data_IF_647455955681
#
_entry.id   IF_647455955681
#
_cell.length_a   1.000
_cell.length_b   1.000
_cell.length_c   1.000
_cell.angle_alpha   90.00
_cell.angle_beta   90.00
_cell.angle_gamma   90.00
#
_symmetry.space_group_name_H-M   'P 1'
#
loop_
_entity.id
_entity.type
_entity.pdbx_description
1 polymer ?
#
# COMPACT_ATOMS: atom_id res chain seq x y z
N UNK A 1 38.32 26.07 -18.49
CA UNK A 1 37.19 25.83 -17.00
C UNK A 1 35.69 24.96 -17.66
N UNK A 2 35.68 24.54 -18.75
CA UNK A 2 35.02 23.63 -20.12
C UNK A 2 35.20 22.12 -19.28
N UNK A 3 36.25 21.82 -18.81
CA UNK A 3 36.74 20.37 -18.43
C UNK A 3 35.81 19.84 -17.63
N UNK A 4 35.67 21.04 -16.42
CA UNK A 4 35.18 20.29 -15.12
C UNK A 4 33.45 19.71 -15.39
N UNK A 5 33.01 20.66 -15.98
CA UNK A 5 31.29 20.91 -16.29
C UNK A 5 31.20 19.25 -16.41
N UNK A 6 31.96 19.00 -17.86
CA UNK A 6 32.00 17.87 -19.00
C UNK A 6 32.53 16.52 -18.28
N UNK A 7 33.20 16.67 -17.19
CA UNK A 7 33.49 15.53 -16.51
C UNK A 7 32.33 15.23 -15.53
N UNK A 8 32.05 16.57 -14.98
CA UNK A 8 30.39 15.96 -13.81
C UNK A 8 29.40 15.29 -14.50
N UNK A 9 29.75 16.02 -15.29
CA UNK A 9 28.77 15.34 -16.73
C UNK A 9 28.74 13.94 -16.48
N UNK A 10 29.39 13.52 -16.99
CA UNK A 10 29.65 11.43 -17.92
C UNK A 10 30.07 11.44 -16.30
N UNK A 11 30.41 11.60 -15.56
CA UNK A 11 30.14 11.24 -13.90
C UNK A 11 28.48 11.05 -13.42
N UNK A 12 27.93 11.93 -13.57
CA UNK A 12 26.44 12.10 -13.20
C UNK A 12 25.89 10.82 -14.20
N UNK A 13 26.03 11.01 -14.91
CA UNK A 13 25.39 9.99 -16.15
C UNK A 13 25.50 8.39 -15.50
N UNK A 14 27.03 8.41 -15.50
CA UNK A 14 27.80 6.84 -15.45
C UNK A 14 26.89 6.93 -14.14
N UNK A 15 26.78 7.60 -12.65
CA UNK A 15 26.12 7.10 -11.94
C UNK A 15 24.70 7.26 -11.53
N UNK A 16 23.97 7.47 -12.61
CA UNK A 16 22.08 7.28 -12.89
C UNK A 16 22.06 6.00 -13.64
N UNK A 17 23.01 5.33 -14.47
CA UNK A 17 23.18 4.09 -15.42
C UNK A 17 23.34 3.30 -13.89
N UNK A 18 24.64 2.86 -13.46
CA UNK A 18 24.50 2.42 -12.10
C UNK A 18 23.50 2.09 -11.35
N UNK A 19 22.53 3.57 -10.89
CA UNK A 19 21.71 3.41 -10.12
C UNK A 19 20.55 2.36 -10.98
N UNK A 20 20.13 2.86 -11.91
CA UNK A 20 18.96 2.01 -13.13
C UNK A 20 19.60 0.53 -13.10
N UNK A 21 20.77 0.16 -13.04
CA UNK A 21 20.58 -1.47 -13.15
C UNK A 21 20.75 -2.03 -11.83
N UNK A 22 21.41 -1.63 -10.71
CA UNK A 22 21.16 -2.02 -9.44
C UNK A 22 19.98 -1.85 -8.86
N UNK A 23 18.59 -0.94 -9.36
CA UNK A 23 17.21 -1.07 -9.41
C UNK A 23 16.90 -1.99 -9.79
N UNK A 24 16.96 -2.34 -10.92
CA UNK A 24 16.39 -3.61 -11.67
C UNK A 24 16.92 -5.00 -11.08
N UNK A 25 17.83 -4.93 -10.63
CA UNK A 25 18.31 -5.89 -9.84
C UNK A 25 17.98 -6.23 -8.57
N UNK A 26 17.52 -5.16 -7.95
CA UNK A 26 16.79 -5.52 -6.53
C UNK A 26 15.46 -6.03 -6.73
N UNK A 27 14.72 -5.51 -8.20
CA UNK A 27 13.67 -5.33 -8.19
C UNK A 27 13.57 -6.81 -8.48
N UNK A 28 14.22 -7.48 -9.23
CA UNK A 28 14.47 -9.20 -9.61
C UNK A 28 14.30 -9.56 -8.02
N UNK A 29 15.69 -9.21 -6.93
CA UNK A 29 15.64 -9.69 -5.53
C UNK A 29 14.40 -9.50 -5.25
N UNK A 30 13.66 -8.51 -5.08
CA UNK A 30 12.41 -8.32 -4.35
C UNK A 30 11.25 -9.72 -4.96
N UNK A 31 11.57 -9.68 -6.12
CA UNK A 31 10.23 -10.66 -6.48
C UNK A 31 10.43 -12.04 -6.19
N UNK A 32 11.89 -12.74 -6.03
CA UNK A 32 12.12 -14.04 -5.38
C UNK A 32 12.02 -13.75 -3.78
N UNK A 33 12.37 -12.97 -2.80
CA UNK A 33 11.69 -13.00 -1.71
C UNK A 33 10.40 -13.14 -1.85
N UNK A 34 10.11 -12.19 -2.73
CA UNK A 34 8.22 -12.24 -2.31
C UNK A 34 7.72 -14.10 -2.40
N UNK A 35 8.02 -14.68 -3.57
CA UNK A 35 8.23 -15.94 -4.09
C UNK A 35 8.29 -16.97 -3.14
N UNK A 36 10.10 -16.46 -2.14
CA UNK A 36 10.03 -17.34 -1.39
C UNK A 36 9.53 -17.47 0.38
N UNK A 37 8.73 -16.07 0.59
CA UNK A 37 7.60 -15.26 1.68
C UNK A 37 7.14 -16.40 1.99
N UNK A 38 6.76 -16.98 3.16
CA UNK A 38 5.25 -18.14 3.83
C UNK A 38 4.78 -16.80 4.89
N UNK A 39 3.57 -16.78 4.33
CA UNK A 39 2.46 -14.98 5.12
C UNK A 39 1.53 -16.17 5.93
N UNK A 40 1.68 -15.83 7.28
CA UNK A 40 0.44 -16.56 8.22
C UNK A 40 -0.95 -16.73 7.29
N UNK A 41 -1.82 -17.44 8.63
CA UNK A 41 -2.77 -17.67 7.37
C UNK A 41 -3.91 -16.30 7.88
N UNK A 42 -4.57 -15.93 6.81
CA UNK A 42 -5.01 -14.30 6.61
C UNK A 42 -4.03 -13.13 7.08
N UNK A 43 -2.98 -13.05 7.07
CA UNK A 43 -1.80 -12.65 7.52
C UNK A 43 -1.17 -11.88 6.10
N UNK A 44 -0.49 -10.53 6.01
CA UNK A 44 -0.36 -9.71 4.63
C UNK A 44 1.01 -9.53 4.79
N UNK A 45 1.82 -10.17 6.01
CA UNK A 45 3.03 -9.42 6.35
C UNK A 45 4.06 -10.88 6.83
N UNK A 46 4.85 -11.22 6.14
CA UNK A 46 6.08 -12.26 6.27
C UNK A 46 7.31 -11.87 6.64
N UNK A 47 8.26 -12.44 7.52
CA UNK A 47 9.15 -12.33 8.12
C UNK A 47 10.37 -13.32 7.55
N UNK A 48 11.43 -13.00 7.09
CA UNK A 48 12.90 -13.84 6.85
C UNK A 48 13.95 -13.19 7.04
N UNK A 49 14.92 -13.96 7.97
CA UNK A 49 16.01 -13.54 8.43
C UNK A 49 16.92 -14.93 8.18
N UNK A 50 18.26 -14.73 7.39
CA UNK A 50 19.50 -15.30 6.95
C UNK A 50 20.71 -14.40 7.02
N UNK A 51 21.99 -14.99 7.35
CA UNK A 51 23.67 -14.64 7.36
C UNK A 51 23.14 -12.56 7.85
N UNK A 52 22.98 -12.68 8.93
CA UNK A 52 22.80 -11.52 9.97
C UNK A 52 21.79 -10.00 8.98
N UNK A 53 20.78 -10.84 8.13
CA UNK A 53 19.99 -9.65 7.74
C UNK A 53 18.52 -10.13 7.96
N UNK A 54 17.77 -9.45 8.17
CA UNK A 54 16.47 -9.58 8.08
C UNK A 54 15.31 -8.32 7.02
N UNK A 55 14.38 -9.66 6.37
CA UNK A 55 13.76 -9.29 5.59
C UNK A 55 12.31 -9.15 6.10
N UNK A 56 11.67 -8.42 5.58
CA UNK A 56 9.90 -7.77 5.76
C UNK A 56 9.32 -7.81 4.45
N UNK A 57 8.64 -8.94 4.44
CA UNK A 57 7.33 -8.74 2.87
C UNK A 57 6.25 -8.10 3.28
N UNK A 58 5.52 -7.58 3.02
CA UNK A 58 4.48 -6.85 3.22
C UNK A 58 3.37 -7.04 1.64
N UNK A 59 2.59 -7.71 1.21
CA UNK A 59 0.88 -7.49 0.23
C UNK A 59 0.47 -6.28 0.74
N UNK A 60 0.48 -5.45 -0.05
CA UNK A 60 -0.09 -3.80 -0.12
C UNK A 60 -1.18 -4.32 -0.80
N UNK A 61 -2.35 -3.81 -0.73
CA UNK A 61 -3.87 -3.53 -1.09
C UNK A 61 -3.92 -2.24 -1.62
N UNK A 62 -4.64 -1.92 -2.89
CA UNK A 62 -4.85 -0.28 -3.08
C UNK A 62 -6.45 -0.80 -2.72
N UNK A 63 -7.01 0.56 -1.68
CA UNK A 63 -8.70 0.33 -1.77
C UNK A 63 -8.80 1.47 -2.97
N UNK A 64 -9.87 1.59 -3.61
CA UNK A 64 -10.94 2.63 -4.25
C UNK A 64 -12.02 2.16 -3.95
N UNK A 65 -12.99 3.17 -4.73
CA UNK A 65 -14.25 3.21 -4.55
C UNK A 65 -15.45 3.23 -5.86
N UNK A 66 -16.06 2.70 -6.60
CA UNK A 66 -16.86 2.50 -7.19
C UNK A 66 -17.94 3.90 -6.76
N UNK A 67 -17.61 5.05 -7.45
CA UNK A 67 -18.51 6.38 -7.28
C UNK A 67 -20.11 6.29 -7.78
N UNK A 68 -20.32 5.22 -8.87
CA UNK A 68 -21.65 4.78 -9.13
C UNK A 68 -22.27 3.91 -7.30
N UNK A 69 -22.16 3.14 -7.58
CA UNK A 69 -22.14 2.38 -6.11
C UNK A 69 -22.71 2.99 -4.48
N UNK A 70 -21.60 4.27 -4.94
CA UNK A 70 -21.42 5.55 -3.52
C UNK A 70 -22.62 6.00 -4.02
N UNK A 71 -22.72 6.91 -4.98
CA UNK A 71 -24.23 7.36 -4.94
C UNK A 71 -25.53 6.62 -5.05
N UNK A 72 -25.49 6.03 -5.06
CA UNK A 72 -26.42 5.03 -4.97
C UNK A 72 -27.05 4.62 -3.69
N UNK A 73 -25.79 4.23 -2.66
CA UNK A 73 -25.84 4.48 -1.57
C UNK A 73 -26.84 5.86 -0.65
N UNK A 74 -25.39 6.99 -1.45
CA UNK A 74 -26.36 8.20 -0.52
C UNK A 74 -27.75 8.38 -0.75
N UNK A 75 -28.42 8.18 -1.86
CA UNK A 75 -29.49 7.78 -1.86
C UNK A 75 -30.16 6.88 -1.10
N UNK A 76 -29.69 5.78 -0.75
CA UNK A 76 -30.64 4.58 -0.18
C UNK A 76 -30.67 5.03 1.78
N UNK A 77 -29.42 5.49 1.98
CA UNK A 77 -29.42 5.90 3.45
C UNK A 77 -29.21 7.54 3.66
N UNK A 78 -29.46 8.59 2.74
CA UNK A 78 -29.40 9.75 2.96
C UNK A 78 -28.29 10.53 3.14
N UNK A 79 -28.15 11.79 2.90
CA UNK A 79 -26.70 12.22 2.56
C UNK A 79 -26.00 12.57 4.06
N UNK A 80 -27.28 13.19 5.16
CA UNK A 80 -26.48 13.22 6.48
C UNK A 80 -26.23 11.99 7.03
N UNK A 81 -26.71 10.44 6.83
CA UNK A 81 -26.48 9.70 7.06
C UNK A 81 -24.84 9.01 6.74
N UNK A 82 -24.61 9.37 5.00
CA UNK A 82 -23.45 8.72 4.37
C UNK A 82 -22.11 9.80 4.82
N UNK A 83 -22.68 10.84 5.24
CA UNK A 83 -21.32 11.96 5.72
C UNK A 83 -21.02 11.40 7.24
N UNK A 84 -21.28 10.75 7.82
CA UNK A 84 -21.17 10.76 8.94
C UNK A 84 -19.81 9.65 8.55
N UNK A 85 -19.28 9.14 7.74
CA UNK A 85 -18.47 8.01 7.35
C UNK A 85 -17.56 8.40 5.72
N UNK A 86 -18.12 9.30 5.28
CA UNK A 86 -17.66 10.18 3.89
C UNK A 86 -17.86 11.51 3.98
N UNK A 87 -17.02 12.25 2.74
CA UNK A 87 -16.80 13.11 2.49
C UNK A 87 -17.92 13.60 1.74
N UNK A 88 -17.86 14.81 1.00
CA UNK A 88 -18.67 15.95 0.27
C UNK A 88 -18.06 14.92 -1.54
N UNK A 89 -16.37 14.45 -1.68
CA UNK A 89 -16.17 14.02 -2.53
C UNK A 89 -16.56 12.29 -2.59
N UNK A 90 -17.05 11.92 -2.39
CA UNK A 90 -17.23 10.66 -1.68
C UNK A 90 -15.90 9.54 -1.77
N UNK A 91 -15.05 10.25 -1.05
CA UNK A 91 -14.26 9.55 -0.01
C UNK A 91 -14.25 9.28 1.42
N UNK A 92 -13.88 8.41 2.06
CA UNK A 92 -13.84 7.95 3.51
C UNK A 92 -12.69 9.19 4.47
N UNK A 93 -13.66 9.54 5.08
CA UNK A 93 -13.16 10.91 5.97
C UNK A 93 -11.72 10.43 6.56
N UNK A 94 -11.95 9.04 6.97
CA UNK A 94 -10.73 8.45 7.87
C UNK A 94 -10.87 7.31 7.44
N UNK A 95 -9.73 6.49 7.60
CA UNK A 95 -9.70 4.87 7.69
C UNK A 95 -10.14 4.44 8.85
N UNK A 96 -10.30 5.42 10.38
CA UNK A 96 -10.45 5.09 11.51
C UNK A 96 -12.46 6.09 11.33
N UNK A 97 -12.65 6.81 10.93
CA UNK A 97 -13.78 7.00 10.88
C UNK A 97 -14.89 5.96 10.25
N UNK A 98 -14.60 5.26 9.07
CA UNK A 98 -14.99 4.06 8.47
C UNK A 98 -15.14 2.98 9.13
N UNK A 99 -14.57 2.77 10.05
CA UNK A 99 -14.06 1.23 10.24
C UNK A 99 -14.90 1.87 11.61
N UNK A 100 -15.14 2.82 12.22
CA UNK A 100 -15.89 2.89 13.64
C UNK A 100 -17.62 2.88 12.83
N UNK A 101 -17.69 3.60 11.53
CA UNK A 101 -19.10 3.84 11.38
C UNK A 101 -19.75 2.20 10.97
N UNK A 102 -18.77 1.56 10.41
CA UNK A 102 -18.90 0.02 9.90
C UNK A 102 -19.08 -0.71 11.00
N UNK A 103 -18.36 -0.88 12.62
CA UNK A 103 -18.46 -1.28 13.64
C UNK A 103 -19.63 -0.57 14.54
N UNK A 104 -20.33 -0.16 14.50
CA UNK A 104 -21.15 1.06 15.32
C UNK A 104 -22.31 -0.11 15.19
N UNK A 105 -23.07 -0.70 16.32
CA UNK A 105 -24.43 -1.06 16.15
C UNK A 105 -25.30 -0.89 16.05
N UNK A 106 -25.37 0.88 16.00
CA UNK A 106 -26.65 1.55 15.54
C UNK A 106 -26.58 1.54 14.15
N UNK A 107 -25.46 1.42 12.97
CA UNK A 107 -25.74 1.53 11.79
C UNK A 107 -26.17 0.34 11.47
N UNK A 108 -27.17 0.38 10.73
CA UNK A 108 -28.15 -0.48 9.56
C UNK A 108 -27.10 -1.71 8.92
N UNK A 109 -27.15 -2.95 8.83
CA UNK A 109 -26.50 -3.73 8.19
C UNK A 109 -26.78 -3.42 6.92
N UNK A 110 -27.79 -3.25 6.00
CA UNK A 110 -28.46 -2.19 4.81
C UNK A 110 -27.27 -1.39 4.34
N UNK A 111 -26.70 -0.63 5.18
CA UNK A 111 -26.02 0.87 5.14
C UNK A 111 -24.43 0.24 4.71
N UNK A 112 -24.08 -0.73 5.64
CA UNK A 112 -22.81 -1.57 5.94
C UNK A 112 -22.82 -2.13 4.89
N UNK A 113 -23.91 -2.95 4.39
CA UNK A 113 -23.54 -3.65 3.05
C UNK A 113 -23.47 -3.06 1.67
N UNK A 114 -24.42 -1.52 1.61
CA UNK A 114 -23.76 -0.83 0.56
C UNK A 114 -22.82 -0.51 0.26
N UNK A 115 -21.85 0.43 1.52
CA UNK A 115 -20.65 0.82 1.50
C UNK A 115 -19.74 -0.46 1.49
N UNK A 116 -20.05 -1.47 1.81
CA UNK A 116 -19.29 -2.79 1.13
C UNK A 116 -18.98 -2.95 -0.05
N UNK A 117 -20.27 -3.17 -0.91
CA UNK A 117 -20.21 -3.38 -2.26
C UNK A 117 -19.83 -2.37 -2.90
N UNK A 118 -19.69 -1.10 -2.19
CA UNK A 118 -19.23 -0.05 -2.89
C UNK A 118 -17.28 -0.09 -2.99
N UNK A 119 -16.48 -0.69 -2.17
CA UNK A 119 -15.31 -0.84 -2.00
C UNK A 119 -14.73 -1.95 -2.55
N UNK A 120 -13.99 -1.14 -3.64
CA UNK A 120 -12.97 -1.80 -4.24
C UNK A 120 -11.83 -2.40 -3.94
N UNK A 121 -11.22 -3.72 -3.64
CA UNK A 121 -9.58 -3.97 -2.81
C UNK A 121 -8.98 -4.51 -4.23
N UNK A 122 -8.24 -4.04 -4.80
CA UNK A 122 -6.84 -4.30 -5.73
C UNK A 122 -5.66 -4.56 -5.30
N UNK A 123 -5.06 -5.65 -5.45
CA UNK A 123 -3.65 -5.62 -5.35
C UNK A 123 -2.94 -4.83 -5.77
N UNK A 124 -2.07 -4.02 -3.88
CA UNK A 124 -0.86 -3.10 -4.50
C UNK A 124 0.20 -3.71 -4.39
N UNK A 125 1.27 -2.92 -4.98
CA UNK A 125 2.70 -3.37 -5.23
C UNK A 125 2.80 -3.81 -3.98
N UNK A 126 3.72 -5.10 -3.55
CA UNK A 126 3.99 -5.46 -2.43
C UNK A 126 5.76 -4.78 -2.17
N UNK A 127 5.51 -4.74 -0.98
CA UNK A 127 6.91 -3.80 -0.04
C UNK A 127 7.74 -5.00 0.34
N UNK A 128 9.22 -4.79 -0.19
CA UNK A 128 10.13 -5.42 0.93
C UNK A 128 11.17 -4.47 1.56
N UNK A 129 11.80 -4.52 2.62
CA UNK A 129 12.03 -4.05 3.63
C UNK A 129 13.34 -4.99 4.17
N UNK A 130 14.84 -4.29 4.46
CA UNK A 130 15.63 -4.91 4.54
C UNK A 130 16.34 -4.29 5.72
N UNK A 131 16.75 -4.90 6.92
CA UNK A 131 17.08 -4.73 8.29
C UNK A 131 18.44 -5.23 8.41
N UNK A 132 19.35 -4.61 8.24
CA UNK A 132 20.75 -5.58 9.69
C UNK A 132 20.72 -5.76 10.41
N UNK A 133 20.86 -7.31 10.67
CA UNK A 133 20.93 -7.35 12.46
C UNK A 133 22.04 -7.27 13.01
N UNK A 134 22.44 -6.55 13.89
CA UNK A 134 23.62 -6.48 14.57
C UNK A 134 23.73 -7.56 15.77
N UNK A 135 24.19 -8.78 15.72
CA UNK A 135 24.27 -9.22 16.83
C UNK A 135 24.94 -8.61 17.59
N UNK A 136 24.12 -8.26 18.69
CA UNK A 136 24.77 -8.02 19.93
C UNK A 136 26.12 -8.48 20.35
N UNK A 137 27.27 -8.03 20.91
CA UNK A 137 28.27 -9.06 20.98
C UNK A 137 28.24 -9.19 22.48
#
# INVERSE_FOLDING_TARGET
MTNEISDLLREGYAIKERMAQDKERLAAINAKLLAAATFPVNGKTAHMAANGYAVKVQLRETVSWDQKALRKAVNEMGVKEFQKAFDYEYKPKSAKDLNTYMMDPATPDEYRALISAARMVKPGAPTVTFEHIEAEA
#
